data_IF_285626313360
#
_entry.id   IF_285626313360
#
_cell.length_a   1.000
_cell.length_b   1.000
_cell.length_c   1.000
_cell.angle_alpha   90.00
_cell.angle_beta   90.00
_cell.angle_gamma   90.00
#
_symmetry.space_group_name_H-M   'P 1'
#
loop_
_entity.id
_entity.type
_entity.pdbx_description
1 polymer ?
#
# COMPACT_ATOMS: atom_id res chain seq x y z
N UNK A 1 -29.33 -10.61 -4.40
CA UNK A 1 -28.27 -10.44 -4.64
C UNK A 1 -27.83 -9.88 -3.07
N UNK A 2 -26.99 -10.96 -2.47
CA UNK A 2 -26.06 -10.40 -1.30
C UNK A 2 -24.94 -9.33 -2.08
N UNK A 3 -25.18 -7.75 -1.80
CA UNK A 3 -23.64 -7.03 -1.51
C UNK A 3 -23.01 -7.49 -0.59
N UNK A 4 -21.74 -8.68 -1.35
CA UNK A 4 -20.80 -9.03 -0.37
C UNK A 4 -19.73 -8.34 0.53
N UNK A 5 -20.26 -7.98 1.46
CA UNK A 5 -19.37 -7.31 2.60
C UNK A 5 -17.94 -7.75 2.14
N UNK A 6 -17.57 -6.82 1.62
CA UNK A 6 -15.86 -7.21 1.94
C UNK A 6 -15.67 -7.10 3.87
N UNK A 7 -15.41 -7.88 4.21
CA UNK A 7 -14.61 -8.24 6.25
C UNK A 7 -13.45 -7.64 5.81
N UNK A 8 -12.74 -7.81 5.13
CA UNK A 8 -11.49 -7.38 5.16
C UNK A 8 -11.06 -5.39 5.44
N UNK A 9 -9.77 -5.42 6.25
CA UNK A 9 -9.46 -3.78 6.28
C UNK A 9 -8.71 -3.40 5.07
N UNK A 10 -8.84 -2.50 4.44
CA UNK A 10 -8.19 -2.42 3.44
C UNK A 10 -7.58 -1.12 3.60
N UNK A 11 -6.12 -0.94 4.05
CA UNK A 11 -5.71 0.40 4.06
C UNK A 11 -4.55 0.62 3.13
N UNK A 12 -4.68 1.72 2.16
CA UNK A 12 -4.25 2.16 1.18
C UNK A 12 -3.26 3.32 1.99
N UNK A 13 -1.98 3.31 1.33
CA UNK A 13 -1.00 4.54 1.90
C UNK A 13 -0.62 5.70 0.00
N UNK A 14 -1.31 6.67 0.30
CA UNK A 14 -1.04 7.38 -0.85
C UNK A 14 0.18 8.81 -0.51
N UNK A 15 0.31 9.71 -1.35
CA UNK A 15 0.91 10.68 -0.90
C UNK A 15 2.14 11.22 -1.91
N UNK A 16 2.76 12.22 -2.06
CA UNK A 16 4.19 12.80 -2.44
C UNK A 16 5.05 11.82 -2.71
N UNK A 17 5.85 11.77 -3.46
CA UNK A 17 7.08 11.16 -3.46
C UNK A 17 8.10 11.89 -2.56
N UNK A 18 8.64 10.75 -1.77
CA UNK A 18 9.46 11.10 -0.75
C UNK A 18 9.33 11.30 0.31
N UNK A 19 8.02 11.35 0.82
CA UNK A 19 7.33 11.65 2.41
C UNK A 19 7.54 10.12 2.96
N UNK A 20 7.76 9.08 2.84
CA UNK A 20 8.39 8.37 3.62
C UNK A 20 7.06 6.92 3.66
N UNK A 21 5.98 7.10 2.80
CA UNK A 21 4.99 5.75 2.33
C UNK A 21 5.33 4.82 2.40
N UNK A 22 6.58 4.24 1.85
CA UNK A 22 6.89 2.89 1.80
C UNK A 22 7.22 2.55 3.60
N UNK A 23 7.84 3.27 4.16
CA UNK A 23 8.02 3.06 5.47
C UNK A 23 7.29 3.02 6.94
N UNK A 24 6.45 3.99 6.21
CA UNK A 24 5.05 3.91 6.99
C UNK A 24 4.14 2.69 6.46
N UNK A 25 4.07 2.27 5.42
CA UNK A 25 2.94 0.93 5.33
C UNK A 25 4.04 -0.08 5.80
N UNK A 26 4.94 -0.31 5.73
CA UNK A 26 6.26 -1.49 6.25
C UNK A 26 6.14 -1.22 8.02
N UNK A 27 6.15 -0.35 8.44
CA UNK A 27 5.55 -0.32 10.05
C UNK A 27 4.09 -0.19 10.15
N UNK A 28 3.28 0.07 9.55
CA UNK A 28 1.53 -0.85 9.62
C UNK A 28 1.53 -2.23 9.56
N UNK A 29 2.56 -2.93 8.79
CA UNK A 29 2.35 -4.48 8.70
C UNK A 29 2.91 -4.45 10.28
N UNK A 30 4.29 -4.14 10.70
CA UNK A 30 5.09 -4.45 11.90
C UNK A 30 3.70 -4.71 13.12
N UNK A 31 2.90 -3.13 12.84
CA UNK A 31 1.62 -3.00 13.79
C UNK A 31 1.14 -3.95 14.16
N UNK A 32 0.16 -4.03 12.86
CA UNK A 32 -1.03 -5.10 12.74
C UNK A 32 -0.34 -6.65 13.04
N UNK A 33 0.97 -6.97 12.65
CA UNK A 33 0.88 -8.25 13.26
C UNK A 33 1.54 -8.58 15.18
N UNK A 34 2.30 -7.22 15.19
CA UNK A 34 2.38 -7.45 16.72
C UNK A 34 0.57 -7.19 17.60
N UNK A 35 -0.62 -6.58 16.74
CA UNK A 35 -1.69 -6.23 17.44
C UNK A 35 -2.38 -7.42 17.08
N UNK A 36 -2.40 -8.29 16.18
CA UNK A 36 -3.57 -9.21 16.00
C UNK A 36 -2.53 -10.84 15.22
N UNK A 37 -1.84 -11.14 16.10
CA UNK A 37 -1.31 -12.46 15.96
C UNK A 37 -2.09 -13.47 15.20
N UNK A 38 -3.58 -13.48 15.52
CA UNK A 38 -4.52 -14.59 15.09
C UNK A 38 -5.15 -14.58 13.73
N UNK A 39 -4.41 -12.97 12.82
CA UNK A 39 -5.64 -12.41 12.13
C UNK A 39 -4.44 -12.80 10.72
N UNK A 40 -5.16 -12.65 9.47
CA UNK A 40 -4.02 -12.65 8.59
C UNK A 40 -4.04 -11.37 7.59
N UNK A 41 -2.92 -11.13 7.69
CA UNK A 41 -2.40 -9.73 7.00
C UNK A 41 -1.82 -10.08 5.73
N UNK A 42 -2.14 -9.23 4.58
CA UNK A 42 -1.39 -9.20 3.49
C UNK A 42 -0.66 -7.64 3.12
N UNK A 43 0.53 -7.54 2.78
CA UNK A 43 1.01 -6.29 2.07
C UNK A 43 1.16 -6.45 0.53
N UNK A 44 0.86 -5.71 0.27
CA UNK A 44 0.50 -5.39 -1.65
C UNK A 44 1.80 -4.31 -1.46
N UNK A 45 2.98 -4.32 -1.93
CA UNK A 45 4.15 -3.73 -3.10
C UNK A 45 3.18 -3.41 -4.23
N UNK A 46 2.49 -2.07 -4.59
CA UNK A 46 2.02 -1.68 -5.64
C UNK A 46 3.11 -0.50 -6.17
N UNK A 47 3.77 -0.21 -5.91
CA UNK A 47 4.92 0.70 -6.37
C UNK A 47 6.17 -0.15 -7.42
N UNK A 48 6.36 -0.09 -8.84
CA UNK A 48 7.15 0.00 -9.12
C UNK A 48 8.66 -0.72 -9.12
N UNK A 49 8.71 0.54 -8.37
CA UNK A 49 10.31 0.34 -7.24
C UNK A 49 10.43 -0.77 -6.21
N UNK A 50 9.35 -1.34 -6.07
CA UNK A 50 9.28 -2.93 -5.12
C UNK A 50 9.78 -2.70 -4.26
N UNK A 51 9.79 -1.26 -3.21
CA UNK A 51 10.56 -0.92 -1.81
C UNK A 51 9.91 -1.09 -0.35
N UNK A 52 8.80 -1.70 -0.89
CA UNK A 52 8.10 -2.60 0.85
C UNK A 52 8.55 -3.91 0.82
N UNK A 53 9.74 -4.58 -0.06
CA UNK A 53 10.02 -5.87 0.24
C UNK A 53 10.99 -5.96 0.97
N UNK A 54 11.89 -4.62 0.23
CA UNK A 54 13.15 -4.40 1.42
C UNK A 54 13.04 -3.81 2.75
N UNK A 55 12.20 -3.03 2.84
CA UNK A 55 11.95 -2.49 3.98
C UNK A 55 10.66 -3.63 5.04
N UNK A 56 10.15 -4.47 4.40
CA UNK A 56 9.80 -5.76 5.42
C UNK A 56 10.99 -6.85 5.49
N UNK A 57 11.79 -6.92 4.72
CA UNK A 57 13.04 -8.24 4.45
C UNK A 57 12.38 -9.12 3.74
N UNK A 58 11.67 -9.13 2.90
CA UNK A 58 10.94 -10.19 1.73
C UNK A 58 12.06 -10.11 0.77
N UNK A 59 12.27 -11.71 0.44
CA UNK A 59 12.77 -11.77 -0.31
C UNK A 59 11.80 -12.38 -1.63
N UNK A 60 11.72 -11.13 -2.79
CA UNK A 60 10.71 -11.55 -3.60
C UNK A 60 11.38 -12.03 -5.36
N UNK A 61 10.50 -12.91 -5.11
CA UNK A 61 11.38 -13.83 -6.79
C UNK A 61 10.40 -14.08 -7.81
N UNK A 62 9.23 -13.63 -7.41
CA UNK A 62 8.18 -13.77 -8.87
C UNK A 62 7.23 -12.54 -8.57
N UNK A 63 6.62 -11.36 -9.65
CA UNK A 63 5.74 -10.48 -9.54
C UNK A 63 4.36 -11.05 -10.11
N UNK A 64 3.35 -10.31 -9.86
CA UNK A 64 1.93 -10.41 -10.62
C UNK A 64 2.44 -9.78 -12.10
N UNK A 65 3.31 -9.32 -12.34
CA UNK A 65 3.60 -8.50 -13.68
C UNK A 65 4.69 -9.51 -14.40
N UNK A 66 5.45 -10.22 -13.86
CA UNK A 66 6.36 -11.66 -14.38
C UNK A 66 5.25 -12.78 -14.74
N UNK A 67 3.75 -13.00 -14.00
CA UNK A 67 3.73 -13.78 -14.33
C UNK A 67 2.44 -13.08 -15.29
N UNK A 68 2.35 -12.41 -15.56
CA UNK A 68 1.41 -11.48 -17.00
C UNK A 68 2.50 -11.63 -17.91
N UNK A 69 3.31 -11.64 -18.07
CA UNK A 69 4.22 -11.52 -18.93
C UNK A 69 4.30 -12.77 -19.54
N UNK A 70 4.50 -14.16 -18.66
CA UNK A 70 4.82 -15.81 -18.93
C UNK A 70 3.33 -16.02 -19.95
N UNK A 71 2.01 -15.45 -19.11
CA UNK A 71 1.33 -15.76 -19.57
C UNK A 71 0.55 -15.20 -21.34
N UNK A 72 1.03 -13.48 -21.36
CA UNK A 72 0.79 -12.93 -22.49
C UNK A 72 1.68 -13.68 -23.67
N UNK A 73 3.21 -14.08 -23.48
CA UNK A 73 3.86 -14.81 -23.59
C UNK A 73 3.48 -15.74 -24.81
N UNK A 74 3.14 -16.94 -23.68
CA UNK A 74 2.74 -18.30 -24.05
C UNK A 74 1.02 -18.24 -25.04
N UNK A 75 0.64 -16.84 -25.01
CA UNK A 75 -1.20 -16.83 -25.89
C UNK A 75 -0.73 -16.16 -27.12
N UNK A 76 0.76 -15.56 -27.45
CA UNK A 76 1.08 -15.23 -28.92
C UNK A 76 1.09 -16.30 -29.93
N UNK A 77 1.18 -17.45 -29.34
CA UNK A 77 1.34 -19.11 -30.08
C UNK A 77 -0.08 -18.97 -31.32
N UNK A 78 -0.75 -18.09 -31.19
CA UNK A 78 -2.23 -18.08 -31.69
C UNK A 78 -3.50 -18.99 -31.84
N UNK A 79 -3.12 -19.65 -30.20
CA UNK A 79 -4.55 -20.20 -30.04
C UNK A 79 -5.43 -19.65 -28.93
N UNK A 80 -6.60 -18.73 -29.58
CA UNK A 80 -7.59 -18.11 -28.80
C UNK A 80 -8.18 -18.76 -27.70
N UNK A 81 -8.82 -20.19 -28.07
CA UNK A 81 -8.85 -21.46 -26.46
C UNK A 81 -7.71 -21.39 -25.65
N UNK A 82 -6.82 -21.12 -26.08
CA UNK A 82 -5.47 -21.27 -24.88
C UNK A 82 -5.21 -20.11 -23.67
N UNK A 83 -5.64 -18.84 -25.28
CA UNK A 83 -5.62 -17.99 -24.21
C UNK A 83 -6.78 -17.69 -23.19
N UNK A 84 -7.91 -18.49 -23.08
CA UNK A 84 -9.21 -18.17 -22.38
C UNK A 84 -8.62 -19.11 -21.19
N UNK A 85 -8.40 -20.28 -21.42
CA UNK A 85 -8.01 -21.69 -20.67
C UNK A 85 -6.83 -21.04 -19.73
N UNK A 86 -5.41 -19.74 -20.43
CA UNK A 86 -4.44 -19.37 -19.76
C UNK A 86 -5.14 -17.89 -18.47
N UNK A 87 -6.12 -17.62 -19.05
CA UNK A 87 -6.72 -16.98 -18.63
C UNK A 87 -7.36 -17.18 -17.01
N UNK A 88 -7.83 -18.42 -17.34
CA UNK A 88 -8.37 -19.25 -16.04
C UNK A 88 -7.15 -19.38 -15.12
N UNK A 89 -6.44 -20.44 -15.67
CA UNK A 89 -4.59 -20.46 -14.87
C UNK A 89 -3.92 -19.48 -14.52
N UNK A 90 -3.94 -18.02 -15.09
CA UNK A 90 -3.23 -16.99 -14.66
C UNK A 90 -3.67 -16.57 -13.16
N UNK A 91 -5.10 -16.74 -12.90
CA UNK A 91 -6.18 -16.56 -11.91
C UNK A 91 -5.31 -17.22 -10.11
N UNK A 92 -5.02 -18.53 -10.49
CA UNK A 92 -4.29 -19.46 -9.73
C UNK A 92 -2.75 -19.08 -9.52
N UNK A 93 -2.26 -18.78 -10.39
CA UNK A 93 -0.38 -18.67 -11.08
C UNK A 93 -0.72 -17.21 -9.94
N UNK A 94 -1.32 -16.03 -9.64
CA UNK A 94 -1.15 -15.16 -8.71
C UNK A 94 -0.94 -15.67 -7.52
N UNK A 95 -1.24 -16.52 -7.05
CA UNK A 95 -0.84 -16.99 -6.02
C UNK A 95 0.59 -17.54 -5.68
N UNK A 96 1.41 -17.63 -6.98
CA UNK A 96 2.65 -18.73 -7.18
C UNK A 96 3.67 -16.80 -6.67
N UNK A 97 3.36 -16.12 -6.80
CA UNK A 97 3.78 -14.66 -6.03
C UNK A 97 3.25 -14.32 -4.88
N UNK A 98 2.49 -15.27 -4.19
CA UNK A 98 2.48 -14.62 -2.89
C UNK A 98 3.67 -15.20 -1.72
N UNK A 99 4.20 -14.79 -1.16
CA UNK A 99 5.54 -14.84 0.32
C UNK A 99 4.75 -14.83 0.98
N UNK A 100 5.07 -15.99 1.70
CA UNK A 100 4.46 -16.15 3.37
C UNK A 100 5.40 -15.90 4.23
N UNK A 101 5.41 -15.19 5.40
CA UNK A 101 5.96 -14.61 6.28
C UNK A 101 5.65 -15.09 7.65
N UNK A 102 6.32 -14.88 8.52
CA UNK A 102 6.22 -14.89 10.32
C UNK A 102 4.91 -13.91 10.01
N UNK A 103 3.79 -13.83 11.00
CA UNK A 103 2.85 -13.55 10.74
C UNK A 103 2.10 -12.74 9.64
N UNK A 104 2.28 -12.49 8.50
CA UNK A 104 1.96 -11.80 7.30
C UNK A 104 2.01 -12.81 5.95
N UNK A 105 1.61 -12.26 5.23
CA UNK A 105 1.91 -12.53 3.59
C UNK A 105 2.17 -11.41 2.52
N UNK A 106 3.01 -11.51 2.15
CA UNK A 106 3.57 -9.95 1.15
C UNK A 106 2.87 -11.06 -0.50
N UNK A 107 2.94 -9.36 -1.67
CA UNK A 107 2.85 -9.58 -2.78
C UNK A 107 3.44 -8.27 -3.56
N UNK A 108 4.02 -8.61 -4.60
CA UNK A 108 4.49 -7.37 -5.41
C UNK A 108 3.77 -7.24 -6.68
N UNK A 109 3.26 -6.47 -7.22
CA UNK A 109 2.67 -6.21 -8.38
C UNK A 109 3.83 -5.80 -9.66
N UNK A 110 4.87 -5.50 -9.44
CA UNK A 110 5.79 -5.09 -10.29
C UNK A 110 5.65 -4.18 -11.06
N UNK A 111 6.86 -3.83 -12.43
CA UNK A 111 7.21 -2.93 -13.18
C UNK A 111 6.43 -3.14 -14.39
N UNK A 112 5.44 -2.68 -15.14
CA UNK A 112 5.22 -2.90 -15.92
C UNK A 112 5.86 -2.13 -17.51
N UNK A 113 6.83 -3.27 -17.94
CA UNK A 113 7.34 -2.77 -19.29
C UNK A 113 6.77 -1.99 -20.33
N UNK A 114 5.73 -1.99 -20.53
CA UNK A 114 5.20 -1.43 -22.36
C UNK A 114 4.48 0.24 -22.02
N UNK A 115 4.78 0.86 -22.55
CA UNK A 115 3.60 1.84 -22.46
C UNK A 115 2.20 1.57 -23.12
N UNK A 116 1.27 1.92 -22.90
CA UNK A 116 0.21 1.39 -23.27
C UNK A 116 -0.93 0.10 -22.26
N UNK A 117 0.07 0.01 -21.65
CA UNK A 117 -0.64 -1.58 -21.24
C UNK A 117 -1.41 -1.02 -19.82
N UNK A 118 -1.11 0.08 -18.75
CA UNK A 118 -1.25 0.30 -17.95
C UNK A 118 -3.04 0.25 -17.69
N UNK A 119 -4.00 -0.03 -18.16
CA UNK A 119 -5.16 -0.01 -18.17
C UNK A 119 -5.25 -1.48 -18.31
N UNK A 120 -4.81 -2.63 -18.80
CA UNK A 120 -5.13 -3.91 -18.57
C UNK A 120 -4.10 -4.05 -16.85
N UNK A 121 -3.49 -3.81 -16.43
CA UNK A 121 -2.65 -3.68 -15.57
C UNK A 121 -3.38 -3.53 -13.91
N UNK A 122 -4.27 -1.97 -14.41
CA UNK A 122 -5.31 -1.93 -12.87
C UNK A 122 -6.37 -2.60 -13.30
N UNK A 123 -6.97 -4.03 -14.08
CA UNK A 123 -7.74 -4.52 -14.02
C UNK A 123 -7.17 -6.15 -13.19
N UNK A 124 -5.89 -6.00 -13.55
CA UNK A 124 -5.16 -7.43 -12.47
C UNK A 124 -5.04 -7.13 -11.04
N UNK A 125 -4.47 -5.82 -10.82
CA UNK A 125 -4.37 -5.15 -9.73
C UNK A 125 -5.62 -5.61 -8.62
N UNK A 126 -6.68 -4.49 -9.47
CA UNK A 126 -8.37 -4.82 -8.53
C UNK A 126 -8.57 -6.02 -8.35
N UNK A 127 -8.16 -7.50 -9.63
CA UNK A 127 -8.74 -8.49 -9.38
C UNK A 127 -7.98 -9.21 -7.60
N UNK A 128 -6.64 -8.76 -8.21
CA UNK A 128 -6.51 -9.39 -7.32
C UNK A 128 -6.16 -9.14 -5.94
N UNK A 129 -6.82 -7.84 -5.48
CA UNK A 129 -7.09 -7.01 -4.15
C UNK A 129 -8.81 -7.91 -3.94
N UNK A 130 -9.27 -7.71 -4.70
CA UNK A 130 -10.79 -8.46 -4.62
C UNK A 130 -10.21 -10.06 -4.40
N UNK A 131 -9.85 -10.98 -4.92
CA UNK A 131 -9.25 -11.77 -4.95
C UNK A 131 -8.73 -12.42 -3.03
N UNK A 132 -7.67 -11.50 -2.94
CA UNK A 132 -6.96 -11.50 -1.73
C UNK A 132 -8.44 -10.78 -0.06
N UNK A 133 -9.09 -9.99 -0.93
CA UNK A 133 -9.69 -9.08 -0.11
C UNK A 133 -10.99 -10.25 1.18
N UNK A 134 -11.16 -11.32 0.25
CA UNK A 134 -12.05 -12.45 0.77
C UNK A 134 -11.36 -13.36 1.88
N UNK A 135 -10.02 -13.37 1.60
CA UNK A 135 -9.23 -14.25 2.07
C UNK A 135 -8.05 -13.74 3.32
N UNK A 136 -7.86 -12.30 3.46
CA UNK A 136 -7.49 -11.83 4.53
C UNK A 136 -8.19 -10.85 5.33
N UNK A 137 -7.86 -10.51 6.82
CA UNK A 137 -8.43 -9.74 7.78
C UNK A 137 -8.25 -8.01 7.59
N UNK A 138 -6.84 -8.06 7.25
CA UNK A 138 -5.94 -6.55 7.11
C UNK A 138 -5.59 -6.84 6.16
N UNK A 139 -5.24 -5.76 4.80
CA UNK A 139 -4.65 -5.65 4.04
C UNK A 139 -3.81 -4.41 3.72
N UNK A 140 -2.72 -4.04 3.90
CA UNK A 140 -1.82 -2.82 3.43
C UNK A 140 -1.54 -2.86 2.09
N UNK A 141 -1.70 -1.36 1.46
CA UNK A 141 -1.12 -1.09 0.02
C UNK A 141 -0.06 0.06 -0.18
N UNK A 142 1.02 -0.17 0.33
CA UNK A 142 2.19 0.37 -0.53
C UNK A 142 2.10 1.20 -1.46
N UNK A 143 1.60 2.18 -2.16
CA UNK A 143 0.78 3.03 -3.60
C UNK A 143 1.96 3.94 -4.04
N UNK A 144 2.15 3.57 -5.53
CA UNK A 144 2.91 4.86 -6.07
C UNK A 144 2.85 6.31 -5.55
N UNK A 145 3.81 7.26 -6.17
CA UNK A 145 3.90 8.24 -5.62
C UNK A 145 2.81 8.82 -6.73
N UNK A 146 1.80 9.93 -5.67
CA UNK A 146 0.98 11.36 -6.54
C UNK A 146 -1.02 10.24 -7.34
N UNK A 147 -1.20 10.80 -7.43
CA UNK A 147 -2.58 11.23 -7.97
C UNK A 147 -3.22 9.60 -8.67
N UNK A 148 -1.62 9.23 -9.95
CA UNK A 148 -2.54 8.47 -10.81
C UNK A 148 -2.74 7.05 -10.37
N UNK A 149 -2.08 6.43 -9.26
CA UNK A 149 -2.77 5.07 -8.89
C UNK A 149 -4.36 5.48 -8.39
N UNK A 150 -4.49 6.58 -7.98
CA UNK A 150 -6.09 6.28 -7.78
C UNK A 150 -7.21 6.68 -9.17
N UNK A 151 -6.25 7.58 -9.81
CA UNK A 151 -7.41 7.76 -10.93
C UNK A 151 -7.46 6.87 -12.33
N UNK A 152 -6.78 5.52 -12.26
CA UNK A 152 -6.68 4.77 -12.92
C UNK A 152 -7.52 3.37 -12.06
N UNK A 153 -8.14 3.86 -10.84
CA UNK A 153 -9.04 2.58 -10.35
C UNK A 153 -8.76 1.14 -9.98
N UNK A 154 -7.51 1.51 -9.90
CA UNK A 154 -6.55 0.18 -8.89
C UNK A 154 -7.13 0.24 -7.52
N UNK A 155 -7.30 1.57 -6.46
CA UNK A 155 -8.18 1.28 -5.21
C UNK A 155 -9.44 1.47 -4.97
N UNK A 156 -9.99 1.07 -6.45
CA UNK A 156 -11.76 1.27 -6.05
C UNK A 156 -12.40 1.26 -4.57
N UNK A 157 -11.77 0.24 -4.29
CA UNK A 157 -12.29 -0.20 -2.38
C UNK A 157 -11.10 -0.23 -1.40
N UNK A 158 -11.16 0.70 -1.28
CA UNK A 158 -10.45 0.56 -0.11
C UNK A 158 -10.95 1.30 1.47
N UNK A 159 -10.94 0.67 2.61
CA UNK A 159 -11.63 0.67 3.51
C UNK A 159 -10.84 2.20 4.57
N UNK A 160 -9.96 2.04 4.25
CA UNK A 160 -8.77 3.41 5.38
C UNK A 160 -7.87 3.72 4.15
N UNK A 161 -8.21 5.69 3.57
CA UNK A 161 -7.19 6.18 2.86
C UNK A 161 -6.11 7.04 3.88
N UNK A 162 -4.87 6.46 3.93
CA UNK A 162 -4.03 7.02 4.64
C UNK A 162 -3.28 8.10 3.04
N UNK A 163 -2.99 9.23 3.71
CA UNK A 163 -2.49 10.38 3.15
C UNK A 163 -1.34 10.87 3.60
N UNK A 164 -0.15 10.66 3.11
CA UNK A 164 1.29 10.90 3.76
C UNK A 164 1.65 12.07 3.24
N UNK A 165 2.29 13.12 3.99
CA UNK A 165 2.80 14.38 3.46
C UNK A 165 4.25 14.95 4.26
N UNK A 166 5.08 15.70 4.00
CA UNK A 166 5.78 16.55 4.92
C UNK A 166 5.24 17.54 5.25
N UNK A 167 6.15 18.53 5.38
CA UNK A 167 5.57 20.01 6.47
C UNK A 167 5.57 21.17 4.87
N UNK A 168 6.10 20.73 3.69
CA UNK A 168 6.18 21.71 2.51
C UNK A 168 4.74 22.19 2.19
N UNK A 169 4.58 23.35 1.55
CA UNK A 169 2.94 23.36 0.76
C UNK A 169 2.47 22.79 -0.15
N UNK A 170 3.81 22.14 -0.71
CA UNK A 170 3.85 21.15 -2.09
C UNK A 170 3.43 20.22 -1.49
N UNK A 171 3.59 19.49 -0.39
CA UNK A 171 3.04 18.07 0.08
C UNK A 171 1.41 18.40 0.61
N UNK A 172 1.35 19.71 1.40
CA UNK A 172 -0.21 19.73 1.89
C UNK A 172 -0.67 19.54 0.85
N UNK A 173 -0.56 20.35 -0.55
CA UNK A 173 -1.37 21.20 -1.30
C UNK A 173 -1.48 19.23 -2.36
N UNK A 174 -0.80 18.41 -2.27
CA UNK A 174 -0.66 17.22 -3.09
C UNK A 174 -1.65 16.31 -2.62
N UNK A 175 -2.04 16.05 -0.60
CA UNK A 175 -2.80 15.29 -0.21
C UNK A 175 -4.19 16.05 -0.49
N UNK A 176 -4.62 17.31 -0.21
CA UNK A 176 -5.78 18.17 -0.44
C UNK A 176 -6.21 17.51 -2.16
N UNK A 177 -5.23 17.32 -3.05
CA UNK A 177 -5.48 17.18 -4.46
C UNK A 177 -6.43 15.65 -4.75
N UNK A 178 -5.10 15.06 -3.86
CA UNK A 178 -5.43 13.27 -3.89
C UNK A 178 -6.87 12.96 -3.18
N UNK A 179 -6.91 13.84 -1.80
CA UNK A 179 -8.23 12.96 -1.40
C UNK A 179 -9.59 13.81 -2.26
N UNK A 180 -9.42 15.02 -3.05
CA UNK A 180 -10.44 15.30 -3.96
C UNK A 180 -10.48 14.56 -5.09
N UNK A 181 -9.75 13.93 -5.60
CA UNK A 181 -10.00 12.93 -6.69
C UNK A 181 -10.23 11.59 -5.95
N UNK A 182 -9.76 11.58 -5.04
CA UNK A 182 -10.78 9.90 -4.25
C UNK A 182 -12.38 10.67 -3.55
N UNK A 183 -12.41 11.27 -3.70
CA UNK A 183 -13.99 11.68 -3.79
C UNK A 183 -14.66 10.92 -4.58
N UNK A 184 -13.92 11.42 -5.99
CA UNK A 184 -14.76 11.33 -6.95
C UNK A 184 -14.31 9.92 -7.65
N UNK A 185 -13.49 9.21 -7.36
CA UNK A 185 -13.14 7.76 -8.24
C UNK A 185 -13.01 6.32 -7.24
N UNK A 186 -12.98 6.53 -5.94
CA UNK A 186 -12.61 5.66 -4.81
C UNK A 186 -13.55 5.83 -3.43
N UNK A 187 -14.25 4.44 -3.42
CA UNK A 187 -14.85 4.16 -2.36
C UNK A 187 -13.83 4.23 -1.28
N UNK A 188 -14.12 5.19 -0.04
CA UNK A 188 -13.24 4.59 1.00
C UNK A 188 -14.13 4.97 2.69
N UNK A 189 -14.36 4.41 3.35
CA UNK A 189 -14.89 4.45 4.80
C UNK A 189 -14.28 5.20 5.63
N UNK A 190 -13.17 5.52 5.24
CA UNK A 190 -12.07 6.88 6.27
C UNK A 190 -11.18 7.31 5.35
N UNK A 191 -10.67 8.19 5.84
CA UNK A 191 -9.54 9.18 5.25
C UNK A 191 -8.95 10.29 6.42
N UNK A 192 -7.44 10.01 6.46
CA UNK A 192 -6.75 11.33 7.16
C UNK A 192 -5.13 11.52 6.79
N UNK A 193 -4.40 11.70 7.32
CA UNK A 193 -3.22 12.31 6.49
C UNK A 193 -2.52 12.20 8.17
N UNK A 194 -1.08 11.75 8.12
CA UNK A 194 -0.40 11.55 8.67
C UNK A 194 1.20 12.78 8.01
N UNK A 195 1.28 13.24 8.98
CA UNK A 195 2.29 14.63 8.22
C UNK A 195 3.74 13.83 9.28
N UNK A 196 4.66 13.39 8.26
CA UNK A 196 5.59 12.30 8.50
C UNK A 196 6.88 13.44 8.30
N UNK A 197 8.18 13.01 8.50
CA UNK A 197 9.45 13.71 8.02
C UNK A 197 9.53 15.10 8.57
N UNK A 198 8.93 15.63 10.20
CA UNK A 198 9.00 17.12 10.42
C UNK A 198 10.13 17.24 10.99
N UNK A 199 10.98 18.24 11.14
CA UNK A 199 11.88 19.04 11.67
C UNK A 199 11.46 19.14 12.78
N UNK A 200 10.20 19.84 13.43
CA UNK A 200 9.93 20.09 14.78
C UNK A 200 8.19 20.36 14.53
N UNK A 201 7.79 19.98 15.84
CA UNK A 201 6.33 20.49 15.92
C UNK A 201 5.98 21.07 15.47
N UNK A 202 6.95 22.72 15.75
CA UNK A 202 5.75 24.19 15.61
C UNK A 202 5.78 24.32 13.97
N UNK A 203 6.29 23.62 12.97
CA UNK A 203 5.72 23.70 11.76
C UNK A 203 3.98 23.41 11.29
N UNK A 204 3.47 22.33 12.78
CA UNK A 204 1.79 22.34 12.37
C UNK A 204 1.28 23.50 11.97
N UNK A 205 1.41 24.53 12.49
CA UNK A 205 0.95 25.93 12.77
C UNK A 205 0.80 26.40 10.85
N UNK A 206 2.09 25.90 10.32
CA UNK A 206 2.08 26.40 8.82
C UNK A 206 1.10 25.48 7.77
N UNK A 207 0.72 23.96 7.94
CA UNK A 207 0.41 23.03 7.25
C UNK A 207 -0.96 22.88 7.18
N UNK A 208 -1.43 23.54 6.12
CA UNK A 208 -2.97 23.37 5.49
C UNK A 208 -3.53 22.35 4.85
N UNK A 209 -4.04 21.06 5.50
CA UNK A 209 -4.82 19.87 4.55
C UNK A 209 -5.84 20.23 4.37
N UNK A 210 -6.52 20.80 4.85
CA UNK A 210 -8.04 21.37 4.90
C UNK A 210 -8.76 20.90 5.76
N UNK A 211 -10.00 20.00 5.19
CA UNK A 211 -10.70 19.49 6.13
C UNK A 211 -10.53 18.03 6.95
N UNK A 212 -8.88 17.41 6.16
CA UNK A 212 -8.74 16.24 6.48
C UNK A 212 -8.05 15.78 8.04
N UNK A 213 -9.24 15.13 8.41
CA UNK A 213 -8.23 14.88 9.72
C UNK A 213 -6.87 14.51 9.62
N UNK A 214 -6.15 15.10 10.83
CA UNK A 214 -4.50 14.96 10.90
C UNK A 214 -4.42 14.19 11.83
N UNK A 215 -3.94 12.70 11.83
CA UNK A 215 -3.93 11.24 12.26
C UNK A 215 -2.92 11.44 13.32
N UNK A 216 -1.72 11.81 12.53
CA UNK A 216 -0.39 12.05 13.77
C UNK A 216 0.28 13.29 12.68
N UNK A 217 1.41 13.48 14.07
CA UNK A 217 2.44 14.36 13.54
C UNK A 217 3.73 13.52 13.59
N UNK A 218 4.92 13.03 12.65
CA UNK A 218 5.77 12.46 13.00
C UNK A 218 6.97 13.01 12.56
N UNK A 219 8.32 13.24 13.71
CA UNK A 219 9.45 13.99 14.00
C UNK A 219 10.36 13.23 12.95
N UNK A 220 11.37 13.77 12.10
CA UNK A 220 12.32 13.00 10.88
C UNK A 220 13.16 12.37 11.95
N UNK A 221 13.24 10.53 11.88
CA UNK A 221 13.74 9.60 12.40
C UNK A 221 14.84 9.26 11.83
N UNK A 222 16.58 9.53 12.84
CA UNK A 222 17.55 8.86 12.22
C UNK A 222 17.79 7.25 12.19
N UNK A 223 16.82 6.84 12.83
CA UNK A 223 16.96 5.16 13.48
C UNK A 223 16.55 5.00 12.00
N UNK A 224 15.51 5.09 11.18
CA UNK A 224 14.87 5.08 10.10
C UNK A 224 15.87 4.74 9.09
N UNK A 225 16.36 6.15 9.18
CA UNK A 225 17.20 6.25 7.91
C UNK A 225 18.58 5.93 7.86
N UNK A 226 18.87 5.30 9.26
CA UNK A 226 20.12 4.19 9.03
C UNK A 226 19.80 2.07 8.65
N UNK A 227 18.30 1.77 9.21
CA UNK A 227 17.81 0.79 8.84
C UNK A 227 17.72 1.11 7.60
N UNK A 228 17.50 2.40 6.46
CA UNK A 228 17.19 2.15 5.34
C UNK A 228 18.51 2.04 4.49
N UNK A 229 19.35 2.79 4.98
CA UNK A 229 20.53 2.84 4.51
C UNK A 229 21.31 1.47 4.11
N UNK A 230 21.03 0.66 5.97
CA UNK A 230 21.73 -0.60 5.85
C UNK A 230 20.83 -1.88 4.68
N UNK A 231 19.34 -1.61 4.53
CA UNK A 231 18.73 -2.25 3.87
C UNK A 231 18.00 -3.64 5.05
N UNK A 232 17.88 -2.94 6.55
CA UNK A 232 17.00 -3.66 7.44
C UNK A 232 16.23 -3.66 7.56
N UNK A 233 15.07 -5.01 8.02
CA UNK A 233 13.97 -4.74 7.89
C UNK A 233 13.16 -4.01 9.11
N UNK A 234 12.15 -2.90 8.99
CA UNK A 234 11.62 -2.34 10.23
C UNK A 234 11.00 -3.19 11.37
N UNK A 235 11.01 -4.61 10.84
CA UNK A 235 10.87 -5.56 11.99
C UNK A 235 11.57 -5.47 13.50
N UNK A 236 12.83 -4.86 13.21
CA UNK A 236 13.89 -5.13 13.83
C UNK A 236 14.17 -3.36 14.46
N UNK A 237 13.16 -2.44 13.92
CA UNK A 237 13.30 -0.97 14.38
C UNK A 237 12.54 -1.09 15.52
N UNK A 238 13.27 -0.05 16.70
CA UNK A 238 12.43 -0.29 18.26
C UNK A 238 10.99 0.44 18.44
N UNK A 239 9.73 0.50 19.26
CA UNK A 239 8.54 0.22 19.38
C UNK A 239 9.11 2.00 19.72
N UNK A 240 9.74 2.40 20.33
CA UNK A 240 10.01 3.83 20.78
C UNK A 240 10.67 4.57 19.62
N UNK A 241 10.92 4.18 18.54
CA UNK A 241 11.11 5.08 17.49
C UNK A 241 10.15 5.87 16.62
N UNK A 242 10.11 7.13 16.45
CA UNK A 242 9.13 8.40 16.33
C UNK A 242 8.51 7.55 14.60
N UNK A 243 8.84 7.01 13.78
CA UNK A 243 7.72 6.62 13.05
C UNK A 243 6.99 5.81 13.23
N UNK A 244 7.01 4.74 14.63
CA UNK A 244 6.76 3.42 15.33
C UNK A 244 5.47 4.06 15.97
N UNK A 245 5.88 5.03 16.54
CA UNK A 245 4.94 5.65 17.64
C UNK A 245 3.86 6.61 16.73
N UNK A 246 4.48 7.46 16.02
CA UNK A 246 3.32 7.71 14.76
C UNK A 246 2.58 6.80 13.54
N UNK A 247 3.02 6.49 13.67
CA UNK A 247 1.78 5.25 12.86
C UNK A 247 1.47 4.95 14.13
N UNK A 248 1.41 4.24 14.78
CA UNK A 248 1.04 3.07 15.94
C UNK A 248 -0.68 4.83 16.63
N UNK A 249 -0.49 5.71 16.62
CA UNK A 249 -1.27 7.04 16.75
C UNK A 249 -2.15 7.02 15.95
N UNK A 250 -1.36 6.78 14.56
CA UNK A 250 -2.50 7.13 13.29
C UNK A 250 -3.75 5.86 12.67
N UNK A 251 -3.06 4.84 13.56
CA UNK A 251 -3.89 3.14 13.17
C UNK A 251 -4.67 3.53 14.12
N UNK A 252 -4.77 3.93 15.42
CA UNK A 252 -5.47 4.25 16.74
C UNK A 252 -6.67 4.89 16.36
N UNK A 253 -5.76 6.63 15.80
CA UNK A 253 -7.25 8.01 15.47
C UNK A 253 -7.93 7.03 14.24
N UNK A 254 -7.30 6.00 13.34
CA UNK A 254 -8.59 6.04 12.21
C UNK A 254 -9.32 4.62 12.57
N UNK A 255 -8.88 4.20 13.59
CA UNK A 255 -9.73 3.11 14.07
C UNK A 255 -9.63 1.52 13.88
N UNK A 256 -8.19 1.05 13.21
CA UNK A 256 -7.70 -0.05 13.19
C UNK A 256 -7.00 -0.71 14.47
N UNK A 257 -6.57 0.12 15.11
CA UNK A 257 -5.99 -0.70 16.73
C UNK A 257 -6.44 -0.03 17.90
N UNK A 258 -6.73 -0.67 19.13
CA UNK A 258 -7.21 -0.70 19.71
C UNK A 258 -6.27 0.79 20.77
N UNK A 259 -7.09 1.48 21.49
CA UNK A 259 -6.29 2.50 22.46
C UNK A 259 -5.30 2.11 23.59
#
# INVERSE_FOLDING_TARGET
MNTDKIDAKILAVAGKGGVGKTSLAAVMVKLLVAAYPDKRILAIDADPAVGLSTALGVDVKLTVDDIRKEVVANAEDGNAKAAIELLGEARYRIFDALVEMDGFSFIAIGRPEAAGCYCKINSYLKEVIGLFAENYDYIVIDGEAGIEQINRRVMEKVTHLMLITDSSKKGTQVVKTIKQVADELVMYDKVGVIANRLPNLDVKQYMDVGDIPVLSYILSDASLAEFDLKGESVFYLDDDAAIVRGAKEALIGIGILEA
#
